data_IF_218791660784
#
_entry.id   IF_218791660784
#
_cell.length_a   1.000
_cell.length_b   1.000
_cell.length_c   1.000
_cell.angle_alpha   90.00
_cell.angle_beta   90.00
_cell.angle_gamma   90.00
#
_symmetry.space_group_name_H-M   'P 1'
#
loop_
_entity.id
_entity.type
_entity.pdbx_description
1 polymer ?
#
# COMPACT_ATOMS: atom_id res chain seq x y z
N UNK A 1 18.71 12.48 -12.15
CA UNK A 1 17.65 12.30 -11.65
C UNK A 1 17.61 13.47 -10.34
N UNK A 2 16.31 14.07 -10.11
CA UNK A 2 16.11 14.88 -9.37
C UNK A 2 15.30 14.63 -8.22
N UNK A 3 15.94 15.06 -6.67
CA UNK A 3 15.36 14.86 -5.59
C UNK A 3 14.24 16.23 -5.35
N UNK A 4 13.19 16.21 -4.97
CA UNK A 4 12.29 17.53 -4.54
C UNK A 4 11.60 17.06 -3.10
N UNK A 5 11.81 18.43 -2.43
CA UNK A 5 11.26 18.47 -0.89
C UNK A 5 10.53 19.25 -1.13
N UNK A 6 9.39 19.69 -1.11
CA UNK A 6 8.22 21.24 -0.47
C UNK A 6 9.21 21.79 0.53
N UNK A 7 8.88 23.59 0.65
CA UNK A 7 9.00 24.13 1.60
C UNK A 7 7.57 24.09 3.14
N UNK A 8 7.35 22.73 3.59
CA UNK A 8 6.26 23.04 4.38
C UNK A 8 4.85 23.03 3.29
N UNK A 9 4.69 21.44 2.86
CA UNK A 9 3.97 21.28 1.95
C UNK A 9 2.27 21.61 2.31
N UNK A 10 2.46 21.03 3.46
CA UNK A 10 0.65 21.22 4.05
C UNK A 10 0.46 22.20 4.49
N UNK A 11 1.59 23.23 4.83
CA UNK A 11 1.36 24.27 5.04
C UNK A 11 1.19 25.50 4.16
N UNK A 12 1.26 25.45 3.10
CA UNK A 12 1.15 26.27 2.02
C UNK A 12 0.07 25.59 0.63
N UNK A 13 -0.50 24.90 1.19
CA UNK A 13 -1.78 24.40 0.75
C UNK A 13 -2.98 25.68 -0.12
N UNK A 14 -3.07 26.56 -0.96
CA UNK A 14 -4.11 27.43 -1.51
C UNK A 14 -5.55 26.69 -1.37
N UNK A 15 -6.31 27.41 -0.72
CA UNK A 15 -7.82 27.11 -0.37
C UNK A 15 -8.63 27.16 -1.51
N UNK A 16 -8.22 28.34 -2.17
CA UNK A 16 -9.03 28.14 -3.60
C UNK A 16 -8.65 27.74 -4.88
N UNK A 17 -7.22 27.26 -5.00
CA UNK A 17 -7.02 26.68 -6.19
C UNK A 17 -7.40 25.02 -5.74
N UNK A 18 -7.28 24.57 -4.44
CA UNK A 18 -7.49 23.15 -4.17
C UNK A 18 -9.47 23.30 -4.72
N UNK A 19 -10.07 24.17 -3.78
CA UNK A 19 -11.57 23.99 -3.85
C UNK A 19 -11.65 24.01 -5.84
N UNK A 20 -11.31 24.74 -6.46
CA UNK A 20 -10.92 24.94 -7.96
C UNK A 20 -10.84 23.08 -8.48
N UNK A 21 -9.56 22.98 -7.75
CA UNK A 21 -9.42 21.44 -8.43
C UNK A 21 -10.04 20.68 -8.07
N UNK A 22 -10.60 20.89 -6.74
CA UNK A 22 -11.49 19.42 -6.58
C UNK A 22 -13.08 19.42 -7.42
N UNK A 23 -13.45 21.23 -7.91
CA UNK A 23 -14.71 20.95 -8.69
C UNK A 23 -14.08 20.69 -10.25
N UNK A 24 -12.90 21.04 -10.26
CA UNK A 24 -12.37 20.51 -12.20
C UNK A 24 -12.38 18.53 -11.98
N UNK A 25 -12.04 18.51 -11.37
CA UNK A 25 -12.19 17.15 -11.10
C UNK A 25 -13.87 15.89 -10.91
N UNK A 26 -14.50 17.15 -10.89
CA UNK A 26 -16.28 16.17 -11.24
C UNK A 26 -16.67 16.42 -9.65
N UNK A 27 -16.31 16.65 -9.00
CA UNK A 27 -17.20 17.22 -7.95
C UNK A 27 -17.57 18.28 -7.10
N UNK A 28 -19.22 18.36 -7.99
CA UNK A 28 -19.22 20.19 -8.09
C UNK A 28 -20.68 19.92 -6.94
N UNK A 29 -20.81 19.04 -6.02
CA UNK A 29 -21.56 19.51 -5.00
C UNK A 29 -21.04 21.02 -4.06
N UNK A 30 -21.88 22.02 -4.54
CA UNK A 30 -21.78 23.16 -3.78
C UNK A 30 -21.92 23.36 -2.36
N UNK A 31 -22.28 21.86 -0.84
CA UNK A 31 -22.91 21.68 0.00
C UNK A 31 -21.16 21.50 0.61
N UNK A 32 -20.60 20.07 0.17
CA UNK A 32 -19.54 19.31 0.54
C UNK A 32 -18.58 20.15 0.26
N UNK A 33 -18.29 21.31 -0.67
CA UNK A 33 -17.28 21.68 -1.46
C UNK A 33 -16.95 23.24 -0.16
N UNK A 34 -18.59 23.67 0.59
CA UNK A 34 -18.28 24.21 1.53
C UNK A 34 -18.12 23.97 2.98
N UNK A 35 -18.46 22.54 3.27
CA UNK A 35 -17.66 21.76 4.71
C UNK A 35 -16.48 21.74 4.11
N UNK A 36 -15.11 21.24 2.98
CA UNK A 36 -14.44 21.46 3.12
C UNK A 36 -13.64 22.67 3.18
N UNK A 37 -13.75 23.63 2.67
CA UNK A 37 -13.52 24.83 3.02
C UNK A 37 -13.81 25.39 4.63
N UNK A 38 -14.80 24.77 5.47
CA UNK A 38 -15.26 25.17 6.79
C UNK A 38 -13.48 24.17 7.44
N UNK A 39 -13.54 23.34 7.27
CA UNK A 39 -12.63 22.23 7.27
C UNK A 39 -11.18 23.02 7.39
N UNK A 40 -10.69 23.70 5.90
CA UNK A 40 -9.58 24.02 6.04
C UNK A 40 -9.49 25.59 6.71
N UNK A 41 -10.21 25.92 6.87
CA UNK A 41 -10.43 27.35 7.55
C UNK A 41 -10.90 27.00 9.08
N UNK A 42 -10.76 25.77 9.80
CA UNK A 42 -10.58 25.77 11.34
C UNK A 42 -9.37 26.13 11.69
N UNK A 43 -10.09 26.71 13.26
CA UNK A 43 -9.05 27.67 13.61
C UNK A 43 -8.17 26.97 14.78
N UNK A 44 -7.06 27.44 14.25
CA UNK A 44 -5.91 26.89 14.95
C UNK A 44 -5.73 27.14 16.37
N UNK A 45 -5.20 26.57 17.32
CA UNK A 45 -4.98 26.97 18.92
C UNK A 45 -3.50 27.74 18.82
N UNK A 46 -3.71 29.34 18.99
CA UNK A 46 -2.18 30.17 19.00
C UNK A 46 -2.09 30.38 17.73
N UNK A 47 -2.77 30.05 16.58
CA UNK A 47 -2.47 30.73 15.11
C UNK A 47 -3.77 31.46 14.19
N UNK A 48 -4.57 31.12 15.26
CA UNK A 48 -6.18 31.90 14.59
C UNK A 48 -6.68 30.77 13.30
N UNK A 49 -7.71 31.54 12.42
CA UNK A 49 -7.71 31.12 11.05
C UNK A 49 -6.74 31.10 10.38
N UNK A 50 -6.40 29.77 8.96
CA UNK A 50 -5.30 29.82 8.58
C UNK A 50 -5.77 30.24 7.11
N UNK A 51 -4.80 31.16 6.57
CA UNK A 51 -5.61 31.59 5.00
C UNK A 51 -4.68 30.78 4.10
N UNK A 52 -4.14 29.82 4.20
CA UNK A 52 -3.37 28.51 3.58
C UNK A 52 -3.65 27.24 4.21
N UNK A 53 -2.83 26.11 3.76
CA UNK A 53 -2.72 25.20 4.59
C UNK A 53 -3.62 23.92 4.58
N UNK A 54 -3.18 22.96 4.62
CA UNK A 54 -4.55 21.96 5.68
C UNK A 54 -3.94 21.58 6.83
N UNK A 55 -5.12 21.32 8.04
CA UNK A 55 -4.75 20.99 9.17
C UNK A 55 -4.50 19.92 9.06
N UNK A 56 -3.28 19.64 9.85
CA UNK A 56 -1.85 18.49 10.25
C UNK A 56 -3.21 17.85 11.14
N UNK A 57 -3.03 16.02 10.47
CA UNK A 57 -3.52 15.19 11.40
C UNK A 57 -4.69 14.72 11.26
N UNK A 58 -5.82 15.81 10.69
CA UNK A 58 -7.06 15.84 9.58
C UNK A 58 -6.97 14.30 8.95
N UNK A 59 -7.91 13.39 9.35
CA UNK A 59 -8.29 12.20 8.19
C UNK A 59 -8.33 12.89 6.93
N UNK A 60 -8.84 14.12 6.23
CA UNK A 60 -9.03 14.33 4.75
C UNK A 60 -7.85 15.23 4.43
N UNK A 61 -6.86 15.60 5.31
CA UNK A 61 -6.03 16.46 4.47
C UNK A 61 -4.96 15.64 3.70
N UNK A 62 -4.75 14.46 3.98
CA UNK A 62 -3.67 13.86 3.01
C UNK A 62 -4.15 13.49 1.42
N UNK A 63 -5.59 13.33 1.22
CA UNK A 63 -6.25 13.52 0.04
C UNK A 63 -6.20 14.53 -0.36
N UNK A 64 -6.63 15.57 0.53
CA UNK A 64 -6.59 16.97 -0.11
C UNK A 64 -5.27 17.63 -1.20
N UNK A 65 -3.91 17.03 -0.10
CA UNK A 65 -2.66 17.21 -0.78
C UNK A 65 -1.98 16.62 -2.11
N UNK A 66 -3.02 14.96 -2.10
CA UNK A 66 -2.77 14.39 -3.30
C UNK A 66 -3.68 14.74 -4.59
N UNK A 67 -4.64 15.74 -4.16
CA UNK A 67 -5.58 16.85 -4.92
C UNK A 67 -4.33 17.60 -5.70
N UNK A 68 -3.74 18.04 -4.66
CA UNK A 68 -3.16 19.75 -5.40
C UNK A 68 -1.87 19.18 -6.76
N UNK A 69 -1.61 18.40 -5.91
CA UNK A 69 -0.10 17.93 -6.37
C UNK A 69 -0.43 16.64 -7.60
N UNK A 70 -1.60 16.47 -7.56
CA UNK A 70 -2.14 15.36 -9.38
C UNK A 70 -1.91 16.82 -10.16
N UNK A 71 -1.88 17.90 -10.34
CA UNK A 71 -2.14 18.63 -11.43
C UNK A 71 -0.48 18.72 -12.11
N UNK A 72 0.39 18.56 -10.84
CA UNK A 72 1.76 18.39 -11.32
C UNK A 72 1.75 17.18 -12.08
N UNK A 73 1.52 16.36 -11.60
CA UNK A 73 1.65 14.25 -12.30
C UNK A 73 1.42 15.03 -13.68
N UNK A 74 -0.34 15.31 -13.56
CA UNK A 74 -0.21 15.29 -15.23
C UNK A 74 0.10 16.51 -15.77
N UNK A 75 0.64 17.30 -15.47
CA UNK A 75 1.56 18.34 -16.14
C UNK A 75 2.84 17.44 -16.59
N UNK A 76 4.04 16.90 -15.77
CA UNK A 76 5.35 16.04 -16.22
C UNK A 76 4.71 15.08 -16.95
N UNK A 77 3.63 14.37 -16.84
CA UNK A 77 3.62 13.27 -17.57
C UNK A 77 3.17 13.50 -19.43
N UNK A 78 2.19 14.84 -19.35
CA UNK A 78 1.98 15.91 -20.32
C UNK A 78 3.12 16.09 -21.97
N UNK A 79 4.60 16.42 -20.67
CA UNK A 79 5.56 16.69 -21.29
C UNK A 79 6.11 15.62 -22.40
N UNK A 80 5.77 14.52 -21.64
CA UNK A 80 6.69 12.86 -21.94
C UNK A 80 6.15 12.13 -22.79
N UNK A 81 5.12 11.29 -21.62
CA UNK A 81 4.92 10.30 -21.62
C UNK A 81 3.87 10.08 -22.03
N UNK A 82 2.63 11.30 -21.96
CA UNK A 82 1.23 11.26 -22.66
C UNK A 82 1.21 12.13 -24.03
N UNK A 83 2.61 12.72 -24.64
CA UNK A 83 2.74 13.78 -25.60
C UNK A 83 2.03 13.37 -26.43
N UNK A 84 1.08 14.08 -27.21
CA UNK A 84 0.10 13.63 -29.21
C UNK A 84 1.18 14.57 -29.55
N UNK A 85 1.36 14.50 -30.94
CA UNK A 85 2.35 15.37 -31.87
C UNK A 85 0.96 15.88 -32.51
N UNK A 86 0.93 16.79 -32.60
CA UNK A 86 0.47 17.57 -33.53
C UNK A 86 0.13 17.55 -35.08
N UNK A 87 -1.31 16.75 -35.91
CA UNK A 87 -1.44 16.63 -37.18
C UNK A 87 -0.80 14.18 -37.29
N UNK A 88 -0.21 14.13 -36.28
CA UNK A 88 0.26 12.39 -36.54
C UNK A 88 -0.80 11.67 -36.36
N UNK A 89 -1.16 11.16 -37.57
CA UNK A 89 -2.64 9.92 -37.51
C UNK A 89 -2.22 9.03 -36.72
N UNK A 90 -2.63 8.61 -35.28
CA UNK A 90 -2.37 7.51 -34.08
C UNK A 90 -2.19 6.30 -34.72
N UNK A 91 -2.19 5.71 -35.74
CA UNK A 91 -2.08 4.67 -36.56
C UNK A 91 -0.96 4.00 -36.93
N UNK A 92 0.00 5.32 -37.51
CA UNK A 92 1.34 5.07 -37.83
C UNK A 92 2.55 4.99 -36.65
N UNK A 93 2.70 5.42 -36.13
CA UNK A 93 3.36 5.77 -35.03
C UNK A 93 3.52 4.71 -33.86
N UNK A 94 2.63 4.00 -33.97
CA UNK A 94 2.61 2.67 -32.31
C UNK A 94 3.87 1.66 -32.47
N UNK A 95 5.02 1.59 -33.39
CA UNK A 95 6.07 1.14 -33.26
C UNK A 95 6.88 2.45 -32.11
N UNK A 96 7.32 1.62 -31.00
CA UNK A 96 7.69 2.52 -30.07
C UNK A 96 9.31 3.26 -30.71
N UNK A 97 9.95 3.07 -31.68
CA UNK A 97 11.27 3.25 -31.55
C UNK A 97 10.75 4.61 -32.71
N UNK A 98 9.79 4.62 -33.85
CA UNK A 98 9.89 5.99 -34.72
C UNK A 98 9.40 7.52 -33.31
N UNK A 99 8.09 6.86 -33.02
CA UNK A 99 7.44 7.98 -31.93
C UNK A 99 8.88 8.23 -30.60
N UNK A 100 9.26 7.81 -30.19
CA UNK A 100 10.32 8.11 -29.25
C UNK A 100 11.18 9.30 -30.28
N UNK A 101 11.77 9.00 -31.65
CA UNK A 101 12.75 9.87 -32.17
C UNK A 101 11.56 11.22 -32.51
N UNK A 102 10.58 11.08 -32.88
CA UNK A 102 9.95 11.99 -33.10
C UNK A 102 9.66 12.77 -31.95
N UNK A 103 9.12 12.17 -30.77
CA UNK A 103 8.92 12.82 -29.42
C UNK A 103 10.01 13.81 -29.13
N UNK A 104 11.77 13.07 -28.83
CA UNK A 104 12.90 13.70 -28.45
C UNK A 104 12.88 14.99 -29.94
N UNK A 105 12.66 14.97 -30.88
CA UNK A 105 12.64 16.02 -32.11
C UNK A 105 12.11 17.29 -31.28
N UNK A 106 10.88 17.29 -31.05
CA UNK A 106 9.75 18.24 -31.11
C UNK A 106 9.23 18.91 -29.79
N UNK A 107 9.63 17.71 -28.53
CA UNK A 107 9.69 18.14 -27.46
C UNK A 107 10.34 18.86 -26.49
N UNK A 108 10.32 20.25 -25.92
CA UNK A 108 11.17 21.11 -24.86
C UNK A 108 11.73 19.74 -24.12
N UNK A 109 10.78 19.64 -23.03
CA UNK A 109 11.12 18.26 -21.87
C UNK A 109 10.97 17.06 -22.45
N UNK A 110 12.02 16.54 -22.19
CA UNK A 110 11.91 14.91 -23.07
C UNK A 110 12.67 14.07 -22.01
N UNK A 111 12.18 12.49 -22.02
CA UNK A 111 12.92 11.36 -21.50
C UNK A 111 13.03 11.84 -19.38
N UNK A 112 11.60 12.45 -19.01
CA UNK A 112 11.21 12.58 -17.87
C UNK A 112 10.21 11.92 -17.68
N UNK A 113 10.40 10.98 -16.05
CA UNK A 113 9.48 10.19 -15.44
C UNK A 113 9.56 10.42 -14.66
N UNK A 114 8.36 10.74 -13.74
CA UNK A 114 7.66 11.17 -12.32
C UNK A 114 7.47 10.05 -11.44
N UNK A 115 8.31 9.94 -10.53
CA UNK A 115 7.54 9.31 -9.20
C UNK A 115 7.80 9.88 -8.19
N UNK A 116 6.26 10.08 -7.66
CA UNK A 116 5.82 10.62 -6.28
C UNK A 116 4.82 9.82 -5.24
N UNK A 117 5.24 10.09 -4.26
CA UNK A 117 4.67 9.61 -3.09
C UNK A 117 4.42 10.72 -2.05
N UNK A 118 3.09 11.32 -1.57
CA UNK A 118 2.41 12.31 -1.07
C UNK A 118 3.54 14.09 -1.48
N UNK A 119 4.61 14.05 -0.91
CA UNK A 119 5.11 15.47 -0.88
C UNK A 119 6.44 15.18 -1.64
N UNK A 120 7.37 13.95 -1.06
CA UNK A 120 8.47 13.04 -1.72
C UNK A 120 7.84 12.66 -3.15
N UNK A 121 9.05 13.67 -4.45
CA UNK A 121 8.70 13.03 -6.06
C UNK A 121 9.73 13.18 -6.20
N UNK A 122 10.32 12.56 -7.37
CA UNK A 122 11.37 12.18 -8.04
C UNK A 122 11.53 12.41 -9.61
N UNK A 123 11.96 13.22 -10.48
CA UNK A 123 12.17 12.91 -11.76
C UNK A 123 13.12 12.34 -12.28
N UNK A 124 12.90 11.11 -12.83
CA UNK A 124 13.95 10.37 -13.76
C UNK A 124 13.97 10.98 -15.15
N UNK A 125 15.38 11.30 -15.70
CA UNK A 125 15.72 12.05 -16.47
C UNK A 125 16.79 11.54 -17.22
N UNK A 126 17.40 10.92 -19.13
CA UNK A 126 18.11 10.30 -19.66
C UNK A 126 19.63 11.30 -19.69
N UNK A 127 19.49 12.51 -19.39
CA UNK A 127 20.47 13.84 -19.45
C UNK A 127 20.59 14.17 -18.28
N UNK A 128 21.82 15.10 -18.12
CA UNK A 128 22.10 16.22 -17.20
C UNK A 128 21.03 17.33 -18.12
N UNK A 129 21.47 17.47 -18.95
CA UNK A 129 20.27 19.07 -19.59
C UNK A 129 19.41 18.91 -19.46
N UNK A 130 18.80 17.51 -20.03
CA UNK A 130 16.86 17.37 -19.56
C UNK A 130 17.17 17.32 -18.02
N UNK A 131 17.64 16.73 -17.63
CA UNK A 131 17.33 16.98 -15.91
C UNK A 131 17.33 18.55 -15.41
N UNK A 132 18.38 19.22 -16.04
CA UNK A 132 17.78 21.23 -15.05
C UNK A 132 16.81 21.33 -16.15
N UNK A 133 16.36 21.35 -17.51
CA UNK A 133 15.15 22.08 -18.11
C UNK A 133 14.28 21.34 -16.95
N UNK A 134 13.90 20.42 -16.68
CA UNK A 134 12.55 19.82 -15.77
C UNK A 134 12.84 20.65 -14.23
N UNK A 135 14.15 21.20 -13.95
CA UNK A 135 14.09 21.82 -12.98
C UNK A 135 13.59 23.02 -12.84
N UNK A 136 14.17 23.62 -13.71
CA UNK A 136 13.36 25.23 -13.63
C UNK A 136 12.12 24.81 -14.18
N UNK A 137 11.32 24.45 -14.83
CA UNK A 137 10.25 24.30 -15.75
C UNK A 137 9.02 23.82 -14.27
N UNK A 138 9.87 22.88 -13.47
CA UNK A 138 9.07 22.22 -12.43
C UNK A 138 8.87 23.75 -11.08
N UNK A 139 9.71 23.93 -11.07
CA UNK A 139 10.09 25.40 -10.02
C UNK A 139 9.17 26.35 -10.68
N UNK A 140 8.72 26.76 -11.60
CA UNK A 140 8.23 28.10 -12.44
C UNK A 140 6.83 27.45 -12.53
N UNK A 141 6.82 25.79 -12.62
CA UNK A 141 5.13 25.53 -12.77
C UNK A 141 5.05 25.30 -11.17
N UNK A 142 5.41 25.30 -10.57
CA UNK A 142 4.95 25.01 -8.68
C UNK A 142 4.70 26.36 -8.45
N UNK A 143 5.33 27.21 -8.07
CA UNK A 143 5.25 28.61 -8.35
C UNK A 143 3.90 29.39 -8.78
N UNK A 144 3.84 29.60 -10.23
CA UNK A 144 2.97 30.41 -10.67
C UNK A 144 2.04 29.71 -10.95
N UNK A 145 1.65 27.99 -10.76
CA UNK A 145 0.63 27.49 -11.05
C UNK A 145 -0.27 26.79 -10.33
N UNK A 146 0.43 26.26 -8.73
CA UNK A 146 0.02 25.91 -7.75
C UNK A 146 0.33 26.66 -6.33
N UNK A 147 1.57 27.95 -6.60
CA UNK A 147 1.65 28.59 -5.83
C UNK A 147 2.36 28.14 -4.22
N UNK A 148 3.29 26.87 -5.03
CA UNK A 148 3.84 26.13 -3.91
C UNK A 148 5.52 26.67 -4.39
N UNK A 149 6.25 26.50 -2.73
CA UNK A 149 7.88 26.62 -2.99
C UNK A 149 8.44 25.57 -2.82
N UNK A 150 9.35 25.20 -3.03
CA UNK A 150 10.40 24.04 -3.35
C UNK A 150 11.23 25.13 -1.94
N UNK A 151 12.36 23.79 -1.30
CA UNK A 151 13.25 23.40 -0.70
C UNK A 151 14.30 23.43 -1.53
N UNK A 152 15.08 24.78 -2.02
CA UNK A 152 16.35 24.50 -2.42
C UNK A 152 17.11 23.88 -2.18
N UNK A 153 17.68 23.69 -0.34
CA UNK A 153 18.48 23.03 0.03
C UNK A 153 18.43 21.62 0.37
N UNK A 154 17.20 21.19 -0.34
CA UNK A 154 16.73 19.53 -0.33
C UNK A 154 16.62 19.30 -1.76
N UNK A 155 16.54 20.29 -2.70
CA UNK A 155 16.29 20.24 -4.17
C UNK A 155 17.65 20.15 -4.22
N UNK A 156 17.52 18.72 -5.48
CA UNK A 156 18.93 18.70 -5.82
C UNK A 156 19.68 17.64 -7.23
N UNK A 157 20.09 17.55 -8.01
CA UNK A 157 20.09 16.82 -8.97
C UNK A 157 21.39 15.87 -8.49
N UNK A 158 21.06 14.63 -9.08
CA UNK A 158 22.12 13.53 -8.51
C UNK A 158 22.07 12.72 -9.80
N UNK A 159 23.10 12.78 -10.16
CA UNK A 159 23.80 11.51 -10.96
C UNK A 159 24.07 10.29 -10.60
N UNK A 160 22.82 9.16 -10.94
CA UNK A 160 23.04 8.34 -10.12
C UNK A 160 23.65 7.14 -10.64
N UNK A 161 24.82 6.93 -11.48
CA UNK A 161 25.96 6.59 -12.22
C UNK A 161 27.20 6.94 -11.41
N UNK A 162 26.87 8.42 -10.51
CA UNK A 162 28.18 8.31 -9.24
C UNK A 162 27.62 8.40 -8.00
N UNK A 163 26.97 8.64 -7.91
CA UNK A 163 25.92 8.97 -6.53
C UNK A 163 24.67 8.05 -6.42
N UNK A 164 24.39 7.54 -5.11
CA UNK A 164 22.97 7.70 -4.92
C UNK A 164 22.14 8.27 -4.11
N UNK A 165 20.94 7.81 -4.47
CA UNK A 165 19.75 8.75 -4.08
C UNK A 165 18.72 8.07 -3.20
N UNK A 166 18.41 8.29 -1.81
CA UNK A 166 17.22 8.09 -1.30
C UNK A 166 15.80 8.09 -1.37
N UNK A 167 14.79 7.15 -1.47
CA UNK A 167 13.41 7.51 -2.04
C UNK A 167 12.98 6.46 -1.20
N UNK A 168 12.11 6.51 -0.26
CA UNK A 168 10.99 6.12 0.58
C UNK A 168 11.64 4.50 1.51
N UNK A 169 13.09 4.87 2.26
CA UNK A 169 13.86 4.23 2.79
C UNK A 169 14.94 3.02 1.75
N UNK A 170 14.66 3.54 0.48
CA UNK A 170 15.65 2.71 -0.66
C UNK A 170 16.52 3.95 -0.53
N UNK A 171 18.11 3.33 -1.32
CA UNK A 171 18.91 3.84 -1.52
C UNK A 171 19.17 3.08 -2.88
N UNK A 172 19.12 4.17 -3.75
CA UNK A 172 18.89 3.69 -5.52
C UNK A 172 20.48 4.23 -5.88
N UNK A 173 20.84 3.10 -6.80
CA UNK A 173 22.26 3.77 -7.56
C UNK A 173 22.31 3.20 -9.14
N UNK A 174 23.02 3.51 -9.90
CA UNK A 174 23.18 2.74 -11.22
C UNK A 174 24.51 2.63 -11.67
N UNK A 175 24.65 0.93 -11.79
CA UNK A 175 25.91 0.34 -11.72
C UNK A 175 26.40 -0.09 -13.31
N UNK A 176 27.60 -0.03 -14.10
CA UNK A 176 27.61 -0.51 -15.02
C UNK A 176 27.55 -1.76 -14.87
N UNK A 177 26.78 -3.01 -15.75
CA UNK A 177 26.90 -4.28 -15.97
C UNK A 177 26.90 -4.57 -17.73
N UNK A 178 27.91 -5.07 -18.71
CA UNK A 178 27.97 -5.12 -19.91
C UNK A 178 27.09 -5.50 -20.51
N UNK A 179 26.95 -6.56 -20.33
CA UNK A 179 25.69 -7.53 -20.84
C UNK A 179 24.41 -6.89 -20.95
N UNK A 180 23.93 -6.36 -20.73
CA UNK A 180 22.90 -5.35 -20.71
C UNK A 180 22.38 -4.53 -21.73
N UNK A 181 21.35 -4.27 -22.49
CA UNK A 181 21.42 -3.72 -23.64
C UNK A 181 21.70 -1.81 -23.53
N UNK A 182 21.76 -1.14 -22.40
CA UNK A 182 22.35 -0.32 -21.92
C UNK A 182 23.37 -0.04 -21.62
N UNK A 183 24.18 -1.50 -21.06
CA UNK A 183 25.69 -1.33 -20.16
C UNK A 183 25.63 -0.48 -18.85
N UNK A 184 24.04 -0.45 -17.85
CA UNK A 184 23.90 -0.19 -17.08
C UNK A 184 22.67 -0.76 -16.71
N UNK A 185 22.42 -1.30 -14.93
CA UNK A 185 21.38 -1.90 -14.27
C UNK A 185 21.31 -0.77 -13.09
N UNK A 186 19.96 -0.73 -13.07
CA UNK A 186 19.57 -0.06 -11.35
C UNK A 186 19.93 -0.97 -10.28
N UNK A 187 20.62 -0.41 -8.93
CA UNK A 187 20.55 -1.21 -7.52
C UNK A 187 20.13 -0.94 -6.79
N UNK A 188 18.98 -0.68 -6.26
CA UNK A 188 18.51 -0.91 -4.79
C UNK A 188 19.14 -1.63 -3.50
N UNK A 189 19.38 -0.97 -2.58
CA UNK A 189 19.48 -0.82 -1.09
C UNK A 189 18.39 -0.40 0.31
N UNK A 190 18.86 -0.78 1.38
CA UNK A 190 17.87 0.04 2.42
C UNK A 190 18.70 1.17 2.55
N UNK A 191 18.26 2.43 2.88
CA UNK A 191 19.07 3.66 3.08
C UNK A 191 19.74 3.49 4.68
N UNK A 192 20.74 4.11 4.50
CA UNK A 192 21.49 4.02 5.90
C UNK A 192 20.46 4.48 6.83
N UNK A 193 19.80 5.55 6.39
CA UNK A 193 18.45 5.76 7.47
C UNK A 193 17.99 4.86 8.27
N UNK A 194 17.34 4.03 7.26
CA UNK A 194 16.64 2.95 7.18
C UNK A 194 17.42 1.67 7.74
N UNK A 195 18.48 1.25 7.78
CA UNK A 195 19.72 0.67 8.41
C UNK A 195 19.23 0.66 9.95
N UNK A 196 20.02 2.06 10.44
CA UNK A 196 19.89 2.53 11.70
C UNK A 196 18.95 2.47 12.20
N UNK A 197 17.55 3.00 11.67
CA UNK A 197 16.17 2.82 12.42
C UNK A 197 15.41 1.40 12.50
N UNK A 198 15.51 0.38 11.45
CA UNK A 198 15.26 -0.64 11.57
C UNK A 198 15.93 -1.35 13.01
N UNK A 199 17.28 -1.27 12.98
CA UNK A 199 18.74 -2.17 14.05
C UNK A 199 18.21 -1.60 15.61
N UNK A 200 17.75 0.15 15.10
CA UNK A 200 17.87 0.58 16.80
C UNK A 200 16.33 -0.11 17.28
N UNK A 201 14.95 -0.31 16.24
CA UNK A 201 13.66 -0.69 16.61
C UNK A 201 14.02 -2.13 16.74
N UNK A 202 14.69 -3.42 16.25
CA UNK A 202 14.49 -4.63 16.51
C UNK A 202 15.49 -4.61 18.17
N UNK A 203 16.42 -3.79 18.74
CA UNK A 203 17.38 -4.05 19.43
C UNK A 203 16.35 -3.81 20.79
N UNK A 204 15.51 -2.75 20.54
CA UNK A 204 14.26 -2.71 21.73
C UNK A 204 13.40 -3.20 21.99
N UNK A 205 12.59 -4.26 20.70
CA UNK A 205 12.00 -5.39 21.07
C UNK A 205 12.77 -6.39 21.44
N UNK A 206 14.04 -6.63 21.45
CA UNK A 206 14.72 -7.44 22.13
C UNK A 206 14.83 -7.42 23.67
N UNK A 207 14.98 -6.51 24.12
CA UNK A 207 15.69 -5.31 25.26
C UNK A 207 14.05 -5.89 25.86
N UNK A 208 12.95 -5.27 25.59
CA UNK A 208 11.53 -5.88 26.09
C UNK A 208 11.11 -7.05 26.06
N UNK A 209 12.01 -8.29 25.50
CA UNK A 209 11.30 -9.35 25.52
C UNK A 209 12.11 -9.89 26.94
N UNK A 210 13.50 -9.32 27.30
CA UNK A 210 14.43 -9.74 28.22
C UNK A 210 13.41 -8.95 29.73
N UNK A 211 13.09 -8.42 29.33
CA UNK A 211 12.29 -7.11 30.83
C UNK A 211 11.07 -8.10 30.62
N UNK A 212 10.17 -8.40 30.36
CA UNK A 212 8.88 -8.96 30.54
C UNK A 212 8.86 -10.32 28.92
N UNK A 213 9.20 -11.43 29.88
CA UNK A 213 9.08 -12.30 28.81
C UNK A 213 7.95 -12.93 28.66
N UNK A 214 7.21 -12.15 27.10
CA UNK A 214 5.34 -12.35 27.45
C UNK A 214 5.62 -13.01 25.95
N UNK A 215 4.76 -14.18 25.58
CA UNK A 215 3.81 -14.27 24.31
C UNK A 215 3.61 -13.01 23.02
N UNK A 216 3.52 -11.67 23.73
CA UNK A 216 2.63 -10.53 22.91
C UNK A 216 3.98 -9.61 22.35
N UNK A 217 4.90 -9.99 23.42
CA UNK A 217 6.11 -9.44 22.93
C UNK A 217 7.23 -10.03 22.08
N UNK A 218 7.44 -11.06 22.23
CA UNK A 218 7.62 -12.02 20.91
C UNK A 218 7.41 -12.33 19.90
N UNK A 219 5.83 -11.79 19.75
CA UNK A 219 5.23 -11.95 18.63
C UNK A 219 4.76 -10.19 18.02
N UNK A 220 5.11 -9.51 18.91
CA UNK A 220 5.38 -8.28 18.57
C UNK A 220 7.54 -7.75 17.62
N UNK A 221 8.21 -8.60 18.17
CA UNK A 221 9.42 -9.05 17.31
C UNK A 221 8.80 -9.16 16.27
N UNK A 222 8.29 -10.92 15.81
CA UNK A 222 8.29 -11.89 15.14
C UNK A 222 7.49 -10.65 13.75
N UNK A 223 6.11 -9.81 14.45
CA UNK A 223 5.39 -9.02 13.07
C UNK A 223 6.61 -7.90 13.31
N UNK A 224 7.21 -7.36 13.93
CA UNK A 224 8.32 -6.58 13.06
C UNK A 224 9.29 -7.10 11.70
N UNK A 225 9.54 -7.95 12.46
CA UNK A 225 10.50 -8.65 11.29
C UNK A 225 9.61 -8.93 9.39
N UNK A 226 8.58 -9.33 9.83
CA UNK A 226 8.02 -9.81 9.13
C UNK A 226 7.61 -8.53 8.20
N UNK A 227 6.92 -7.27 8.91
CA UNK A 227 6.83 -5.42 8.58
C UNK A 227 7.77 -5.45 7.44
N UNK A 228 9.47 -5.46 7.90
CA UNK A 228 10.21 -4.98 7.41
C UNK A 228 11.23 -5.80 6.28
N UNK A 229 10.88 -7.70 6.53
CA UNK A 229 11.48 -8.07 5.33
C UNK A 229 10.26 -7.91 4.37
N UNK A 230 8.50 -8.13 4.65
CA UNK A 230 7.59 -7.32 3.37
C UNK A 230 7.82 -6.62 2.75
N UNK A 231 8.41 -5.02 3.61
CA UNK A 231 8.82 -3.72 2.68
C UNK A 231 9.86 -3.99 1.95
N UNK A 232 11.30 -4.50 2.52
CA UNK A 232 12.28 -3.88 1.82
C UNK A 232 12.50 -5.53 0.98
N UNK A 233 11.62 -6.41 0.83
CA UNK A 233 12.16 -7.48 -0.09
C UNK A 233 12.24 -7.12 -1.80
N UNK A 234 11.56 -5.70 -2.03
CA UNK A 234 11.71 -5.71 -3.44
C UNK A 234 13.43 -4.85 -3.78
N UNK A 235 14.43 -4.32 -2.67
CA UNK A 235 15.40 -4.25 -2.73
C UNK A 235 16.45 -5.01 -3.29
N UNK A 236 17.12 -5.16 -4.41
CA UNK A 236 18.17 -5.94 -5.00
C UNK A 236 19.01 -6.31 -4.11
N UNK A 237 19.87 -5.81 -3.36
CA UNK A 237 20.82 -6.28 -2.21
C UNK A 237 19.95 -6.79 -1.15
N UNK A 238 18.53 -6.94 -0.81
CA UNK A 238 18.22 -6.93 0.65
C UNK A 238 18.58 -7.93 1.54
N UNK A 239 19.09 -9.00 0.98
CA UNK A 239 19.85 -10.30 1.55
C UNK A 239 20.80 -9.72 2.59
N UNK A 240 21.93 -9.11 1.72
CA UNK A 240 23.17 -8.30 2.46
C UNK A 240 22.78 -7.30 3.47
N UNK A 241 21.73 -6.45 2.97
CA UNK A 241 21.18 -5.22 4.14
C UNK A 241 20.36 -6.23 5.57
N UNK A 242 20.01 -6.86 5.54
CA UNK A 242 19.46 -7.81 6.34
C UNK A 242 20.71 -8.52 7.33
N UNK A 243 21.28 -9.18 6.61
CA UNK A 243 22.69 -9.73 6.97
C UNK A 243 23.58 -8.92 7.91
N UNK A 244 23.41 -7.50 7.84
CA UNK A 244 24.45 -6.24 8.17
C UNK A 244 23.76 -6.10 9.49
N UNK A 245 22.34 -6.02 9.34
CA UNK A 245 21.13 -5.65 10.56
C UNK A 245 21.65 -6.64 11.45
N UNK A 246 21.53 -7.79 11.22
CA UNK A 246 21.56 -9.17 11.78
C UNK A 246 22.67 -9.36 13.04
N UNK A 247 23.78 -8.95 11.98
CA UNK A 247 25.65 -9.14 12.50
C UNK A 247 25.00 -8.21 13.57
N UNK A 248 24.41 -6.70 13.28
CA UNK A 248 24.65 -5.75 14.06
C UNK A 248 23.60 -6.03 15.38
N UNK A 249 23.00 -7.01 16.04
CA UNK A 249 21.80 -7.45 16.61
C UNK A 249 22.21 -8.66 17.06
N UNK A 250 23.56 -9.18 17.00
CA UNK A 250 24.15 -10.23 17.38
C UNK A 250 24.47 -10.16 18.81
N UNK A 251 25.43 -9.09 19.23
CA UNK A 251 25.64 -8.83 20.67
C UNK A 251 24.31 -8.32 21.60
N UNK A 252 23.52 -8.03 21.13
CA UNK A 252 22.13 -8.08 21.67
C UNK A 252 21.30 -8.98 22.35
N UNK A 253 21.48 -10.04 20.81
CA UNK A 253 20.86 -11.58 20.96
C UNK A 253 21.86 -12.04 22.31
N UNK A 254 23.01 -12.48 22.15
CA UNK A 254 23.84 -12.65 23.53
C UNK A 254 23.71 -12.35 24.81
N UNK A 255 23.84 -10.91 24.70
CA UNK A 255 23.86 -10.69 26.09
C UNK A 255 22.16 -10.01 27.07
N UNK A 256 21.40 -10.39 25.92
CA UNK A 256 19.76 -10.61 26.57
C UNK A 256 19.12 -11.92 26.60
N UNK A 257 19.09 -12.16 25.28
CA UNK A 257 18.44 -13.70 25.17
C UNK A 257 19.81 -14.97 25.80
N UNK A 258 20.39 -15.03 26.62
CA UNK A 258 21.51 -15.94 27.01
C UNK A 258 20.90 -16.80 27.99
N UNK A 259 20.08 -16.27 29.19
CA UNK A 259 19.87 -16.58 29.77
C UNK A 259 18.16 -17.04 29.97
N UNK A 260 17.32 -16.90 28.94
CA UNK A 260 16.15 -17.26 28.89
C UNK A 260 16.14 -17.85 27.55
N UNK A 261 16.66 -17.70 26.62
CA UNK A 261 16.78 -18.42 25.14
C UNK A 261 17.30 -19.81 24.66
N UNK A 262 16.95 -20.35 24.02
CA UNK A 262 17.23 -21.91 23.66
C UNK A 262 18.03 -21.74 22.35
N UNK A 263 18.43 -22.54 21.48
CA UNK A 263 18.84 -22.29 19.75
C UNK A 263 18.30 -23.83 19.46
N UNK A 264 17.24 -23.80 18.40
CA UNK A 264 16.63 -24.79 18.12
C UNK A 264 17.24 -25.21 16.48
N UNK A 265 17.37 -26.01 15.61
CA UNK A 265 17.20 -26.29 14.40
C UNK A 265 16.15 -25.44 13.75
N UNK A 266 16.30 -24.94 12.44
CA UNK A 266 15.02 -24.69 11.88
C UNK A 266 13.73 -25.37 11.59
N UNK A 267 14.36 -26.88 11.53
CA UNK A 267 13.52 -28.42 11.19
C UNK A 267 12.65 -28.75 12.51
N UNK A 268 13.28 -28.25 13.34
CA UNK A 268 12.16 -28.83 14.90
C UNK A 268 11.91 -27.32 15.35
N UNK A 269 11.54 -26.17 14.36
CA UNK A 269 10.36 -25.33 14.58
C UNK A 269 9.17 -25.30 14.55
N UNK A 270 8.12 -24.96 15.29
CA UNK A 270 6.43 -25.82 14.53
C UNK A 270 6.45 -25.44 13.02
N UNK A 271 5.59 -25.91 12.51
CA UNK A 271 5.56 -26.48 11.28
C UNK A 271 4.54 -24.83 10.42
N UNK A 272 3.60 -24.74 11.44
CA UNK A 272 3.38 -22.57 11.04
C UNK A 272 4.24 -21.65 11.13
N UNK A 273 5.44 -22.03 11.68
CA UNK A 273 6.28 -21.39 11.76
C UNK A 273 7.55 -21.13 10.40
N UNK A 274 7.51 -22.63 10.29
CA UNK A 274 8.51 -22.79 9.04
C UNK A 274 7.41 -22.70 7.59
N UNK A 275 6.08 -22.61 7.53
CA UNK A 275 5.30 -22.02 6.66
C UNK A 275 5.73 -20.49 6.41
N UNK A 276 5.87 -19.67 7.92
CA UNK A 276 5.35 -18.00 7.48
C UNK A 276 7.16 -17.57 6.90
N UNK A 277 8.06 -18.64 7.14
CA UNK A 277 9.34 -18.55 7.14
C UNK A 277 9.91 -18.79 5.20
N UNK A 278 10.55 -18.10 4.55
CA UNK A 278 11.15 -18.66 3.44
C UNK A 278 12.60 -18.57 2.98
N UNK A 279 12.98 -19.36 2.11
CA UNK A 279 14.77 -19.43 2.25
C UNK A 279 15.51 -20.08 3.25
N UNK A 280 15.21 -20.41 4.16
CA UNK A 280 15.62 -21.12 5.44
C UNK A 280 16.53 -22.13 5.08
N UNK A 281 17.62 -22.70 5.15
CA UNK A 281 18.01 -24.03 5.65
C UNK A 281 17.60 -24.59 6.96
N UNK A 282 17.56 -26.19 6.55
CA UNK A 282 16.97 -26.99 7.66
C UNK A 282 18.03 -26.89 8.51
N UNK A 283 18.91 -26.59 8.59
CA UNK A 283 20.20 -26.77 9.97
C UNK A 283 20.47 -25.47 10.24
N UNK A 284 20.09 -24.15 10.14
CA UNK A 284 19.97 -22.88 10.68
C UNK A 284 19.52 -23.05 11.97
N UNK A 285 20.51 -22.65 12.76
CA UNK A 285 19.90 -22.40 14.52
C UNK A 285 19.04 -21.44 14.48
N UNK A 286 17.56 -21.25 15.29
CA UNK A 286 16.79 -20.15 14.74
C UNK A 286 16.58 -19.96 16.80
N UNK A 287 16.65 -18.65 17.03
CA UNK A 287 16.38 -18.62 18.46
C UNK A 287 14.91 -19.04 18.91
N UNK A 288 15.04 -19.39 20.26
CA UNK A 288 13.47 -19.73 20.92
C UNK A 288 13.87 -19.07 22.33
N UNK A 289 12.32 -18.42 22.72
CA UNK A 289 12.75 -18.04 24.10
C UNK A 289 11.27 -18.74 24.32
N UNK A 290 11.56 -19.38 25.44
CA UNK A 290 10.74 -20.43 26.01
C UNK A 290 10.15 -21.69 24.89
N UNK A 291 9.33 -21.90 24.52
CA UNK A 291 8.99 -22.25 23.47
C UNK A 291 8.22 -21.69 21.78
N UNK A 292 8.55 -20.29 22.11
CA UNK A 292 8.09 -19.61 21.03
C UNK A 292 9.67 -19.27 20.11
N UNK A 293 9.44 -19.71 18.98
CA UNK A 293 10.70 -19.03 17.95
C UNK A 293 10.82 -17.66 17.61
N UNK A 294 12.21 -17.23 17.40
CA UNK A 294 12.35 -16.06 16.94
C UNK A 294 12.60 -15.59 15.15
N UNK A 295 11.46 -14.97 14.57
CA UNK A 295 11.92 -15.12 13.28
C UNK A 295 13.20 -14.44 13.12
N UNK A 296 13.93 -15.27 11.44
CA UNK A 296 15.36 -14.54 11.64
C UNK A 296 15.20 -13.59 10.65
N UNK A 297 16.04 -12.53 10.73
CA UNK A 297 15.61 -11.59 9.89
C UNK A 297 16.32 -11.60 8.48
N UNK A 298 16.98 -12.77 8.40
CA UNK A 298 17.54 -12.86 7.03
C UNK A 298 16.72 -13.99 5.74
N UNK A 299 15.95 -14.56 6.57
CA UNK A 299 14.62 -15.28 6.28
C UNK A 299 14.25 -14.42 4.74
N UNK A 300 14.67 -13.99 4.10
CA UNK A 300 13.78 -12.96 3.24
C UNK A 300 13.87 -13.46 1.34
N UNK A 301 12.89 -13.44 0.81
CA UNK A 301 12.65 -13.28 -0.50
C UNK A 301 13.02 -12.25 -1.36
N UNK A 302 13.82 -11.83 -2.28
CA UNK A 302 13.94 -10.74 -3.08
C UNK A 302 12.23 -11.01 -3.64
N UNK A 303 11.57 -10.08 -4.03
CA UNK A 303 10.36 -9.79 -4.89
C UNK A 303 11.36 -8.88 -6.17
N UNK A 304 11.29 -9.64 -7.41
CA UNK A 304 11.11 -8.83 -8.61
C UNK A 304 10.03 -7.43 -8.54
N UNK A 305 10.94 -6.14 -9.04
CA UNK A 305 9.64 -5.24 -9.21
C UNK A 305 9.38 -5.26 -10.25
N UNK A 306 8.12 -4.91 -10.36
CA UNK A 306 7.27 -4.53 -11.77
C UNK A 306 8.23 -3.71 -12.75
N UNK A 307 8.41 -5.13 -14.04
CA UNK A 307 8.74 -4.15 -14.99
C UNK A 307 8.82 -3.06 -15.46
N UNK A 308 9.53 -2.25 -15.60
CA UNK A 308 8.41 -0.85 -16.29
C UNK A 308 8.17 -0.85 -18.03
N UNK A 309 7.15 -0.73 -18.13
CA UNK A 309 6.82 -0.44 -19.54
C UNK A 309 5.82 0.44 -19.71
N UNK A 310 6.43 1.24 -21.01
CA UNK A 310 5.50 2.69 -20.96
C UNK A 310 4.25 2.73 -21.30
N UNK A 311 3.45 1.48 -21.24
CA UNK A 311 2.15 1.42 -21.38
C UNK A 311 1.76 1.50 -19.70
N UNK A 312 2.33 1.43 -18.82
CA UNK A 312 2.10 1.15 -17.25
C UNK A 312 1.97 2.57 -16.38
N UNK A 313 1.38 3.01 -17.26
CA UNK A 313 0.90 4.55 -16.88
C UNK A 313 -0.47 4.95 -16.09
N UNK A 314 -0.22 5.19 -14.89
CA UNK A 314 -1.77 6.06 -14.46
C UNK A 314 -2.48 6.80 -15.47
N UNK A 315 -1.81 7.57 -15.96
CA UNK A 315 -2.13 8.58 -16.99
C UNK A 315 -2.93 8.26 -18.40
N UNK A 316 -3.10 7.06 -18.69
CA UNK A 316 -3.52 6.54 -19.69
C UNK A 316 -4.56 5.45 -19.43
N UNK A 317 -5.83 5.56 -20.34
CA UNK A 317 -7.17 4.37 -19.42
C UNK A 317 -6.33 2.91 -19.72
N UNK A 318 -5.67 2.91 -20.81
CA UNK A 318 -4.98 1.86 -20.69
C UNK A 318 -4.06 1.22 -19.98
N UNK A 319 -3.25 2.50 -18.69
CA UNK A 319 -1.83 2.08 -18.21
C UNK A 319 -2.48 1.50 -17.14
N UNK A 320 -3.83 2.74 -16.77
CA UNK A 320 -4.97 2.66 -15.18
C UNK A 320 -5.48 0.94 -15.65
N UNK A 321 -5.64 0.64 -16.46
CA UNK A 321 -6.60 -0.60 -16.32
C UNK A 321 -5.12 -2.00 -16.42
N UNK A 322 -4.25 -1.58 -16.79
CA UNK A 322 -2.89 -2.73 -16.86
C UNK A 322 -2.80 -2.69 -15.18
N UNK A 323 -2.15 -1.60 -14.97
CA UNK A 323 -2.25 -1.19 -13.27
C UNK A 323 -3.36 -1.99 -12.18
N UNK A 324 -4.50 -1.54 -12.32
CA UNK A 324 -5.40 -2.14 -11.70
C UNK A 324 -5.92 -3.71 -12.24
N UNK A 325 -5.48 -4.65 -12.95
CA UNK A 325 -5.24 -5.80 -13.61
C UNK A 325 -4.92 -6.45 -12.33
N UNK A 326 -4.06 -5.92 -11.95
CA UNK A 326 -2.94 -6.30 -10.43
C UNK A 326 -3.30 -6.47 -9.38
N UNK A 327 -3.81 -5.70 -9.24
CA UNK A 327 -4.71 -4.91 -7.88
C UNK A 327 -6.30 -5.21 -7.75
N UNK A 328 -6.91 -5.62 -8.94
CA UNK A 328 -8.38 -5.28 -8.72
C UNK A 328 -8.78 -7.13 -8.29
N UNK A 329 -9.16 -7.31 -7.41
CA UNK A 329 -9.81 -8.64 -6.51
C UNK A 329 -11.32 -8.37 -7.12
N UNK A 330 -11.82 -7.02 -7.84
CA UNK A 330 -13.03 -7.16 -7.96
C UNK A 330 -13.25 -6.19 -8.94
N UNK A 331 -14.31 -6.12 -9.35
CA UNK A 331 -14.21 -5.81 -10.60
C UNK A 331 -15.32 -4.36 -10.55
N UNK A 332 -14.65 -3.44 -11.16
CA UNK A 332 -15.17 -1.99 -10.94
C UNK A 332 -17.17 -2.10 -11.07
N UNK A 333 -17.35 -2.54 -12.18
CA UNK A 333 -19.18 -2.51 -12.31
C UNK A 333 -19.27 -3.43 -11.14
N UNK A 334 -19.25 -4.54 -10.15
CA UNK A 334 -19.50 -5.14 -8.89
C UNK A 334 -19.24 -4.28 -7.96
N UNK A 335 -18.15 -3.79 -7.89
CA UNK A 335 -18.03 -2.75 -6.82
C UNK A 335 -19.42 -1.25 -6.96
N UNK A 336 -19.39 -0.78 -7.88
CA UNK A 336 -20.40 0.28 -8.05
C UNK A 336 -21.88 -0.28 -7.67
N UNK A 337 -21.98 -1.77 -7.95
CA UNK A 337 -23.77 -2.26 -7.68
C UNK A 337 -23.24 -2.08 -6.22
N UNK A 338 -22.34 -2.66 -5.68
CA UNK A 338 -22.13 -3.12 -3.74
C UNK A 338 -22.28 -1.74 -3.63
N UNK A 339 -21.67 -0.44 -3.87
CA UNK A 339 -22.36 1.05 -3.60
C UNK A 339 -23.56 1.64 -3.69
N UNK A 340 -24.01 0.73 -4.67
CA UNK A 340 -25.76 1.24 -4.83
C UNK A 340 -26.53 0.75 -3.91
N UNK A 341 -25.70 -0.88 -3.16
CA UNK A 341 -26.76 -1.42 -2.27
C UNK A 341 -26.63 -0.58 -1.13
N UNK A 342 -27.40 0.21 -0.64
CA UNK A 342 -27.41 0.78 0.54
C UNK A 342 -28.93 0.49 1.49
N UNK A 343 -28.78 -0.16 2.70
CA UNK A 343 -29.55 -0.65 3.52
C UNK A 343 -29.89 0.76 3.84
N UNK A 344 -31.44 1.32 3.80
CA UNK A 344 -32.08 2.60 4.48
C UNK A 344 -32.30 2.39 6.05
N UNK A 345 -31.97 1.46 6.59
CA UNK A 345 -32.51 0.78 8.09
C UNK A 345 -31.35 0.56 8.73
N UNK A 346 -30.52 0.66 8.01
CA UNK A 346 -28.89 0.58 8.91
C UNK A 346 -28.36 1.73 8.86
N UNK A 347 -27.21 1.97 9.70
CA UNK A 347 -26.45 2.83 10.10
C UNK A 347 -25.61 3.35 9.30
N UNK A 348 -25.20 4.74 9.20
CA UNK A 348 -23.95 5.25 8.05
C UNK A 348 -22.79 4.47 8.15
N UNK A 349 -22.06 3.89 9.25
CA UNK A 349 -21.41 3.42 9.35
C UNK A 349 -21.31 2.01 9.12
N UNK A 350 -22.15 1.11 9.29
CA UNK A 350 -22.78 -0.09 8.51
C UNK A 350 -22.42 -0.41 6.87
N UNK A 351 -23.25 1.00 6.08
CA UNK A 351 -23.23 1.00 5.20
C UNK A 351 -21.94 1.36 4.25
N UNK A 352 -20.93 2.60 4.95
CA UNK A 352 -19.97 2.55 4.61
C UNK A 352 -18.84 1.60 4.88
N UNK A 353 -18.60 0.73 6.01
CA UNK A 353 -18.11 -0.22 6.25
C UNK A 353 -18.17 -1.52 5.20
N UNK A 354 -19.45 -1.46 5.34
CA UNK A 354 -19.91 -2.94 3.79
C UNK A 354 -19.08 -2.61 2.71
N UNK A 355 -18.73 -1.75 2.11
CA UNK A 355 -17.90 -1.88 0.82
C UNK A 355 -16.39 -2.40 1.23
N UNK A 356 -15.80 -1.34 2.53
CA UNK A 356 -14.19 -2.49 2.70
C UNK A 356 -14.61 -3.54 3.12
N UNK A 357 -15.75 -4.04 3.62
CA UNK A 357 -15.72 -5.58 4.23
C UNK A 357 -15.47 -6.60 2.64
N UNK A 358 -16.56 -5.99 1.56
CA UNK A 358 -16.70 -6.61 0.58
C UNK A 358 -15.40 -6.64 -0.45
N UNK A 359 -14.47 -5.59 -0.17
CA UNK A 359 -12.95 -5.29 -0.98
C UNK A 359 -12.32 -6.31 -0.05
N UNK A 360 -12.14 -6.31 1.02
CA UNK A 360 -10.98 -7.35 2.17
C UNK A 360 -11.57 -9.12 1.50
N UNK A 361 -12.74 -9.10 1.47
CA UNK A 361 -13.29 -10.60 0.91
C UNK A 361 -13.28 -10.67 -0.67
N UNK A 362 -12.71 -9.61 -1.15
CA UNK A 362 -12.50 -9.69 -2.59
C UNK A 362 -13.40 -10.07 -3.64
N UNK A 363 -14.86 -9.99 -3.30
CA UNK A 363 -16.01 -10.34 -4.05
C UNK A 363 -16.78 -11.61 -3.34
N UNK A 364 -15.94 -12.53 -2.79
CA UNK A 364 -16.21 -13.83 -2.24
C UNK A 364 -16.92 -14.40 -0.74
N UNK A 365 -17.55 -15.02 -1.00
CA UNK A 365 -18.53 -15.19 0.18
C UNK A 365 -17.58 -15.64 1.72
N UNK A 366 -17.99 -14.96 2.92
CA UNK A 366 -17.65 -15.57 3.45
C UNK A 366 -16.99 -16.43 4.38
N UNK A 367 -18.32 -17.78 4.03
CA UNK A 367 -17.78 -18.83 4.55
C UNK A 367 -17.47 -19.94 3.70
N UNK A 368 -18.27 -19.49 2.14
CA UNK A 368 -17.80 -20.70 1.26
C UNK A 368 -16.19 -19.97 1.01
N UNK A 369 -16.28 -19.27 0.66
CA UNK A 369 -15.02 -18.30 -0.35
C UNK A 369 -14.90 -18.37 -1.80
N UNK A 370 -16.23 -18.76 -2.52
CA UNK A 370 -16.31 -18.71 -3.96
C UNK A 370 -17.25 -17.35 -4.17
N UNK A 371 -17.00 -17.00 -5.51
CA UNK A 371 -17.39 -15.72 -5.84
C UNK A 371 -18.89 -15.48 -5.60
N UNK A 372 -18.99 -14.20 -4.86
CA UNK A 372 -20.57 -13.60 -4.43
C UNK A 372 -21.12 -12.97 -5.62
N UNK A 373 -22.31 -13.76 -6.36
CA UNK A 373 -23.15 -12.64 -7.08
C UNK A 373 -24.26 -11.68 -6.16
N UNK A 374 -23.46 -10.62 -7.19
CA UNK A 374 -24.53 -8.44 -6.45
C UNK A 374 -25.66 -9.11 -6.20
N UNK A 375 -26.66 -9.61 -7.18
CA UNK A 375 -28.17 -10.23 -6.58
C UNK A 375 -28.47 -10.71 -5.79
N UNK A 376 -27.89 -12.02 -5.30
CA UNK A 376 -27.75 -12.79 -4.59
C UNK A 376 -27.09 -12.89 -3.20
N UNK A 377 -26.51 -12.06 -2.75
CA UNK A 377 -25.70 -11.46 -1.70
C UNK A 377 -26.91 -11.11 0.10
N UNK A 378 -26.04 -11.36 1.11
CA UNK A 378 -26.45 -10.28 1.93
C UNK A 378 -25.32 -9.62 2.47
N UNK A 379 -25.49 -8.36 3.35
CA UNK A 379 -24.28 -7.60 4.03
C UNK A 379 -24.79 -8.08 5.15
N UNK A 380 -24.06 -9.00 6.69
CA UNK A 380 -24.68 -8.80 8.04
C UNK A 380 -22.81 -8.88 8.66
N UNK A 381 -23.59 -8.53 10.10
CA UNK A 381 -23.15 -8.44 11.00
C UNK A 381 -22.11 -9.82 11.19
N UNK A 382 -21.38 -10.09 11.90
CA UNK A 382 -20.36 -11.73 12.37
C UNK A 382 -21.22 -11.74 14.25
N UNK A 383 -21.05 -10.88 14.37
CA UNK A 383 -22.02 -10.98 16.01
C UNK A 383 -22.60 -9.36 15.88
N UNK A 384 -24.04 -9.96 15.97
CA UNK A 384 -25.43 -9.13 15.99
C UNK A 384 -24.99 -7.94 17.44
N UNK A 385 -25.73 -6.51 16.70
CA UNK A 385 -25.37 -5.65 18.03
C UNK A 385 -25.97 -5.88 19.21
N UNK A 386 -27.19 -7.06 19.63
CA UNK A 386 -27.59 -7.28 20.64
C UNK A 386 -26.44 -8.15 21.51
N UNK A 387 -25.27 -8.68 20.66
CA UNK A 387 -24.84 -9.64 21.76
C UNK A 387 -23.64 -9.11 21.39
N UNK A 388 -23.19 -7.69 21.41
CA UNK A 388 -21.95 -6.57 21.22
C UNK A 388 -21.39 -6.47 20.15
N UNK A 389 -22.17 -6.78 19.38
CA UNK A 389 -21.08 -6.65 17.60
C UNK A 389 -21.40 -4.72 17.58
N UNK A 390 -20.04 -4.77 16.65
CA UNK A 390 -20.41 -3.00 16.17
C UNK A 390 -20.42 -3.07 14.44
N UNK A 391 -20.76 -2.15 14.30
CA UNK A 391 -20.47 -1.56 12.48
C UNK A 391 -19.04 -1.23 11.77
N UNK A 392 -17.86 -1.87 12.95
CA UNK A 392 -16.61 -2.28 12.05
C UNK A 392 -16.89 -2.92 10.97
N UNK A 393 -16.53 -2.17 9.90
CA UNK A 393 -15.58 -3.46 8.96
C UNK A 393 -15.07 -5.21 8.85
N UNK A 394 -14.48 -4.94 9.88
CA UNK A 394 -14.26 -6.44 11.19
C UNK A 394 -15.29 -7.32 11.17
N UNK A 395 -16.23 -6.31 11.18
CA UNK A 395 -17.64 -7.37 11.96
C UNK A 395 -18.67 -7.36 11.00
N UNK A 396 -18.08 -6.67 9.41
CA UNK A 396 -19.52 -7.09 8.34
C UNK A 396 -18.76 -8.27 7.89
N UNK A 397 -19.76 -8.67 7.29
CA UNK A 397 -19.52 -9.85 5.96
C UNK A 397 -20.22 -9.65 5.18
N UNK A 398 -19.97 -10.17 3.74
CA UNK A 398 -21.22 -10.39 3.04
C UNK A 398 -20.49 -11.97 2.34
N UNK A 399 -22.21 -12.72 2.32
CA UNK A 399 -22.48 -14.03 2.36
C UNK A 399 -23.61 -13.96 1.33
N UNK A 400 -23.76 -15.23 0.44
CA UNK A 400 -24.61 -16.00 -0.50
C UNK A 400 -25.64 -16.38 0.21
N UNK A 401 -27.02 -15.44 -0.30
CA UNK A 401 -28.13 -15.85 0.39
C UNK A 401 -28.54 -17.37 1.15
N UNK A 402 -28.12 -17.99 0.12
CA UNK A 402 -28.32 -19.88 -0.12
C UNK A 402 -28.02 -20.10 1.43
N UNK A 403 -26.14 -19.34 1.41
CA UNK A 403 -25.32 -19.76 2.95
C UNK A 403 -26.26 -19.02 4.38
N UNK A 404 -27.02 -17.81 4.06
CA UNK A 404 -27.25 -17.10 4.80
C UNK A 404 -28.82 -17.91 5.56
N UNK A 405 -29.67 -18.26 4.61
CA UNK A 405 -30.80 -19.09 4.90
C UNK A 405 -30.44 -20.27 5.88
N UNK A 406 -29.56 -21.46 5.57
CA UNK A 406 -28.71 -22.14 5.90
C UNK A 406 -28.22 -21.79 7.81
N UNK A 407 -27.70 -20.92 7.22
CA UNK A 407 -27.00 -20.30 9.07
C UNK A 407 -28.41 -20.03 9.58
N UNK A 408 -29.47 -19.42 9.37
CA UNK A 408 -30.31 -18.73 10.24
C UNK A 408 -31.69 -19.86 10.60
N UNK A 409 -31.79 -20.54 9.76
CA UNK A 409 -32.18 -22.09 9.82
C UNK A 409 -32.16 -22.93 11.06
N UNK A 410 -33.35 -22.66 11.84
CA UNK A 410 -33.36 -23.52 13.24
C UNK A 410 -33.82 -24.67 13.12
N UNK A 411 -34.12 -25.59 12.05
CA UNK A 411 -34.44 -27.00 11.40
C UNK A 411 -33.06 -27.42 11.42
N UNK A 412 -32.26 -28.40 11.81
CA UNK A 412 -31.01 -28.85 12.11
C UNK A 412 -31.18 -29.89 10.72
N UNK A 413 -32.23 -30.52 10.78
CA UNK A 413 -32.35 -31.66 9.42
C UNK A 413 -32.51 -30.68 7.93
N UNK A 414 -32.91 -29.42 8.23
CA UNK A 414 -33.25 -28.70 7.05
C UNK A 414 -31.43 -28.15 6.69
N UNK A 415 -30.75 -27.66 8.10
CA UNK A 415 -29.81 -27.28 7.77
C UNK A 415 -29.11 -28.43 7.23
N UNK A 416 -28.96 -29.43 7.30
CA UNK A 416 -27.85 -30.49 7.36
C UNK A 416 -27.79 -30.78 5.21
N UNK A 417 -29.52 -30.98 5.46
CA UNK A 417 -29.94 -30.63 3.75
C UNK A 417 -28.83 -29.94 2.79
N UNK A 418 -28.99 -28.52 3.35
CA UNK A 418 -28.29 -27.50 2.62
C UNK A 418 -27.46 -27.48 2.53
N UNK A 419 -26.28 -27.82 3.45
CA UNK A 419 -25.08 -27.89 3.89
C UNK A 419 -24.62 -29.51 3.01
N UNK A 420 -25.16 -30.37 3.02
CA UNK A 420 -25.11 -31.82 1.53
C UNK A 420 -24.57 -30.78 0.04
N UNK A 421 -25.36 -29.71 0.00
CA UNK A 421 -25.46 -29.17 -1.29
C UNK A 421 -23.85 -28.80 -1.77
N UNK A 422 -23.03 -28.18 -0.57
CA UNK A 422 -22.03 -27.07 -0.60
C UNK A 422 -20.57 -27.75 -0.01
N UNK A 423 -20.74 -29.21 0.27
CA UNK A 423 -19.70 -29.95 0.35
C UNK A 423 -18.29 -29.14 1.03
N UNK A 424 -19.04 -28.42 2.22
CA UNK A 424 -17.88 -27.86 3.06
C UNK A 424 -16.40 -28.28 3.43
N UNK A 425 -15.50 -27.65 3.38
CA UNK A 425 -14.27 -27.69 4.42
C UNK A 425 -14.23 -27.83 5.61
N UNK A 426 -13.60 -28.51 6.60
CA UNK A 426 -13.54 -28.19 8.22
C UNK A 426 -13.63 -26.38 8.23
N UNK A 427 -12.63 -25.50 7.49
CA UNK A 427 -12.77 -24.22 8.07
C UNK A 427 -13.71 -23.77 7.67
N UNK A 428 -14.66 -23.47 6.46
CA UNK A 428 -15.71 -23.54 5.92
C UNK A 428 -16.41 -23.82 6.83
N UNK A 429 -16.69 -25.18 7.38
CA UNK A 429 -17.77 -25.52 8.46
C UNK A 429 -17.61 -24.76 9.88
N UNK A 430 -16.51 -24.32 10.32
CA UNK A 430 -15.83 -23.49 11.23
C UNK A 430 -16.50 -22.25 11.27
N UNK A 431 -16.60 -21.30 10.28
CA UNK A 431 -17.07 -20.52 10.08
C UNK A 431 -18.69 -20.14 10.27
N UNK A 432 -19.38 -21.23 9.25
CA UNK A 432 -20.41 -21.13 9.25
C UNK A 432 -21.49 -21.76 10.67
N UNK A 433 -20.32 -22.85 11.62
CA UNK A 433 -20.93 -22.77 13.20
C UNK A 433 -20.79 -21.48 13.78
N UNK A 434 -19.32 -20.68 13.60
CA UNK A 434 -19.28 -19.64 14.76
C UNK A 434 -20.49 -18.33 14.04
N UNK A 435 -21.22 -18.55 13.21
CA UNK A 435 -22.08 -17.46 12.64
C UNK A 435 -23.55 -17.92 13.52
N UNK A 436 -23.88 -19.16 13.54
CA UNK A 436 -24.60 -20.01 13.98
C UNK A 436 -24.68 -19.23 15.43
N UNK A 437 -23.89 -19.86 16.34
CA UNK A 437 -23.69 -19.84 17.81
C UNK A 437 -23.62 -18.01 17.94
N UNK A 438 -23.39 -16.96 17.25
CA UNK A 438 -23.13 -16.06 17.51
C UNK A 438 -24.80 -15.68 17.07
N UNK A 439 -25.53 -15.66 16.38
CA UNK A 439 -26.70 -15.59 16.31
C UNK A 439 -27.90 -16.52 17.20
N UNK A 440 -26.96 -17.20 18.18
CA UNK A 440 -28.02 -18.01 19.11
C UNK A 440 -28.79 -19.21 18.71
N UNK A 441 -27.95 -19.82 17.80
CA UNK A 441 -28.37 -20.98 17.12
C UNK A 441 -27.15 -22.29 17.53
N UNK A 442 -27.65 -23.37 17.68
CA UNK A 442 -27.02 -24.56 17.73
C UNK A 442 -25.76 -24.96 16.44
N UNK A 443 -24.76 -25.08 16.79
CA UNK A 443 -23.58 -25.81 15.57
C UNK A 443 -23.73 -27.19 15.50
N UNK A 444 -23.27 -27.40 14.41
CA UNK A 444 -23.98 -28.59 13.09
C UNK A 444 -22.28 -29.36 13.43
N UNK A 445 -22.76 -30.63 14.27
CA UNK A 445 -21.55 -31.49 14.57
C UNK A 445 -20.98 -32.25 12.71
N UNK A 446 -19.83 -32.65 12.81
CA UNK A 446 -19.45 -33.63 11.87
C UNK A 446 -20.10 -34.98 12.22
N UNK A 447 -20.87 -35.64 10.78
CA UNK A 447 -21.14 -36.88 11.09
C UNK A 447 -20.03 -37.53 10.32
#
# INVERSE_FOLDING_TARGET
>A
MWMWTFKGFFDNVNHGKLLKQIWTLGIRDKRLLCIISKILKSEIEGEGIPDKGTPQGGLISPLLSLIVLNELDWWVSSQWETFTPNGVKKGNMKGSKGWLSYARKYTNLKDGYVVRYADDFKIMCRSYTDAQRYYHATIDFLKSRLKLDISPEKSKVVNLRKNSSDFLGFKIKVLPKGKTRYGYIAKTDMSDKAIKKVTAELKAKVINIRKHTTVGRINAYNMAVIGIQNYYCIATNIYNNLTDVNYALLPTFRTRLSCIGSTIPFAETPYEFQQKTVGIKKETKIITVGKMPLLPLTGVHHKHPINFSQDITSYTAKGREKIHKSVQCVETQELRNVMKYRNPNESIEFNDNSISAYLVQQGNCYVMGNRLNVHQMKCIRKIPVGEGGTDKHTNIAFISEEVWRAVMTEDISETIRIMKKFNMDDKQRRRFNRLRENYGLLPIKKR
#
